data_IF_450570682970
#
_entry.id   IF_450570682970
#
_cell.length_a   1.000
_cell.length_b   1.000
_cell.length_c   1.000
_cell.angle_alpha   90.00
_cell.angle_beta   90.00
_cell.angle_gamma   90.00
#
_symmetry.space_group_name_H-M   'P 1'
#
loop_
_entity.id
_entity.type
_entity.pdbx_description
1 polymer ?
#
# COMPACT_ATOMS: atom_id res chain seq x y z
N UNK A 1 -4.48 23.21 18.71
CA UNK A 1 -3.74 24.43 17.85
C UNK A 1 -2.63 24.73 18.49
N UNK A 2 -2.18 25.23 19.97
CA UNK A 2 -1.37 25.89 19.90
C UNK A 2 0.30 24.81 20.71
N UNK A 3 -0.20 23.73 20.46
CA UNK A 3 0.94 22.70 20.65
C UNK A 3 2.08 22.32 19.28
N UNK A 4 0.76 21.88 18.37
CA UNK A 4 1.03 21.76 17.19
C UNK A 4 2.05 22.67 16.18
N UNK A 5 1.40 24.18 16.30
CA UNK A 5 2.43 25.46 15.80
C UNK A 5 3.86 25.47 16.55
N UNK A 6 3.53 25.33 18.24
CA UNK A 6 5.10 25.16 18.97
C UNK A 6 6.21 23.93 18.04
N UNK A 7 5.64 23.12 18.23
CA UNK A 7 6.56 21.10 17.92
C UNK A 7 6.69 21.43 16.34
N UNK A 8 6.08 22.51 15.56
CA UNK A 8 6.44 23.14 13.79
C UNK A 8 7.59 23.61 14.12
N UNK A 9 7.74 24.68 14.93
CA UNK A 9 8.97 25.71 14.98
C UNK A 9 10.20 24.93 15.92
N UNK A 10 10.10 24.27 16.84
CA UNK A 10 11.19 23.74 17.14
C UNK A 10 11.93 22.32 16.93
N UNK A 11 10.81 21.55 16.25
CA UNK A 11 11.71 20.29 15.36
C UNK A 11 12.78 20.71 14.60
N UNK A 12 12.86 21.39 13.74
CA UNK A 12 13.67 21.89 12.87
C UNK A 12 15.18 22.26 14.03
N UNK A 13 14.87 22.74 14.96
CA UNK A 13 15.77 23.60 16.04
C UNK A 13 16.40 22.18 16.57
N UNK A 14 15.20 21.69 17.75
CA UNK A 14 16.04 20.22 18.30
C UNK A 14 16.82 19.12 17.83
N UNK A 15 16.40 18.70 15.74
CA UNK A 15 17.06 18.23 15.00
C UNK A 15 18.48 18.62 14.88
N UNK A 16 19.03 20.11 14.92
CA UNK A 16 20.11 20.34 15.28
C UNK A 16 20.92 20.55 16.66
N UNK A 17 20.01 20.30 17.32
CA UNK A 17 20.58 20.51 18.62
C UNK A 17 20.92 19.31 19.58
N UNK A 18 19.94 18.56 19.41
CA UNK A 18 19.65 17.45 20.29
C UNK A 18 18.97 16.07 19.23
N UNK A 19 19.85 15.72 18.26
CA UNK A 19 18.89 14.85 17.34
C UNK A 19 18.16 13.63 17.88
N UNK A 20 18.14 13.29 19.30
CA UNK A 20 17.67 12.33 20.02
C UNK A 20 15.90 13.22 20.88
N UNK A 21 16.00 14.43 20.70
CA UNK A 21 14.58 14.66 21.23
C UNK A 21 13.32 14.47 20.03
N UNK A 22 13.83 14.88 19.05
CA UNK A 22 12.64 14.71 17.74
C UNK A 22 11.97 13.28 18.06
N UNK A 23 13.08 12.26 17.86
CA UNK A 23 12.23 10.84 18.54
C UNK A 23 11.83 10.56 19.62
N UNK A 24 11.80 11.13 20.79
CA UNK A 24 11.02 10.86 22.00
C UNK A 24 9.39 11.47 21.57
N UNK A 25 9.28 12.77 20.69
CA UNK A 25 8.45 13.64 20.73
C UNK A 25 7.15 12.94 20.28
N UNK A 26 7.91 12.61 18.86
CA UNK A 26 7.07 11.80 17.66
C UNK A 26 7.92 10.51 17.35
N UNK A 27 7.55 9.40 17.93
CA UNK A 27 7.54 8.29 17.71
C UNK A 27 7.12 7.59 16.42
N UNK A 28 8.35 7.32 16.27
CA UNK A 28 7.56 5.88 14.62
C UNK A 28 6.25 4.96 14.90
N UNK A 29 6.10 4.37 15.87
CA UNK A 29 5.02 4.17 15.82
C UNK A 29 3.60 5.56 15.76
N UNK A 30 3.78 6.37 16.18
CA UNK A 30 3.08 7.28 15.90
C UNK A 30 2.58 8.01 14.47
N UNK A 31 3.91 8.04 13.89
CA UNK A 31 3.84 8.50 12.87
C UNK A 31 3.28 7.31 11.85
N UNK A 32 3.62 5.82 11.85
CA UNK A 32 3.34 4.91 11.01
C UNK A 32 1.52 5.05 11.25
N UNK A 33 1.07 5.41 12.24
CA UNK A 33 -1.00 5.97 12.87
C UNK A 33 -1.16 6.59 12.00
N UNK A 34 -0.41 7.42 11.09
CA UNK A 34 -0.32 9.07 10.08
C UNK A 34 -0.07 8.45 9.35
N UNK A 35 0.17 7.39 8.52
CA UNK A 35 0.15 7.09 7.10
C UNK A 35 -0.96 6.04 6.84
N UNK A 36 -1.98 6.84 6.08
CA UNK A 36 -2.99 6.15 5.66
C UNK A 36 -3.21 4.91 4.35
N UNK A 37 -3.46 3.97 4.19
CA UNK A 37 -3.08 3.46 2.92
C UNK A 37 -4.88 3.03 2.67
N UNK A 38 -5.74 4.29 1.34
CA UNK A 38 -6.57 3.73 1.61
C UNK A 38 -6.73 2.90 -0.11
N UNK A 39 -7.33 1.33 0.69
CA UNK A 39 -7.80 0.54 -0.46
C UNK A 39 -8.88 0.56 -0.42
N UNK A 40 -10.37 1.29 0.02
CA UNK A 40 -11.11 1.59 -0.26
C UNK A 40 -11.87 2.12 -1.99
N UNK A 41 -10.95 2.16 -2.65
CA UNK A 41 -11.90 2.22 -4.11
C UNK A 41 -12.81 0.84 -4.26
N UNK A 42 -13.54 1.02 -4.85
CA UNK A 42 -15.04 0.17 -5.05
C UNK A 42 -14.33 -1.32 -5.87
N UNK A 43 -13.21 -1.23 -6.27
CA UNK A 43 -12.34 -2.19 -6.92
C UNK A 43 -11.09 -2.03 -6.58
N UNK A 44 -10.16 -2.31 -5.80
CA UNK A 44 -8.48 -2.03 -5.49
C UNK A 44 -7.87 -2.94 -6.62
N UNK A 45 -8.49 -4.28 -6.72
CA UNK A 45 -7.37 -5.09 -7.51
C UNK A 45 -8.70 -5.45 -8.50
N UNK A 46 -8.47 -4.97 -10.09
CA UNK A 46 -9.06 -5.49 -11.16
C UNK A 46 -8.15 -6.82 -12.28
N UNK A 47 -8.74 -7.59 -12.24
CA UNK A 47 -8.43 -8.39 -13.28
C UNK A 47 -8.98 -8.36 -14.81
N UNK A 48 -8.36 -8.46 -15.86
CA UNK A 48 -8.78 -8.44 -16.95
C UNK A 48 -8.24 -9.48 -17.87
N UNK A 49 -9.14 -10.37 -18.35
CA UNK A 49 -9.22 -11.99 -18.84
C UNK A 49 -9.68 -11.27 -20.58
N UNK A 50 -10.01 -10.73 -20.79
CA UNK A 50 -10.70 -10.55 -22.26
C UNK A 50 -9.27 -9.65 -23.15
N UNK A 51 -8.19 -9.15 -22.45
CA UNK A 51 -7.30 -8.34 -23.12
C UNK A 51 -6.50 -9.44 -24.06
N UNK A 52 -5.60 -9.01 -25.23
CA UNK A 52 -4.51 -10.11 -25.74
C UNK A 52 -3.78 -10.47 -24.86
N UNK A 53 -3.09 -9.96 -23.23
CA UNK A 53 -2.47 -10.55 -22.87
C UNK A 53 -3.76 -10.16 -21.34
N UNK A 54 -3.75 -11.02 -20.52
CA UNK A 54 -4.46 -11.33 -19.19
C UNK A 54 -3.56 -10.34 -18.14
N UNK A 55 -4.44 -9.41 -17.41
CA UNK A 55 -3.38 -8.54 -16.49
C UNK A 55 -4.42 -8.48 -15.24
N UNK A 56 -3.80 -8.26 -13.92
CA UNK A 56 -4.07 -7.43 -12.92
C UNK A 56 -3.71 -6.15 -12.55
N UNK A 57 -4.43 -5.42 -12.16
CA UNK A 57 -4.34 -3.78 -11.65
C UNK A 57 -4.40 -4.04 -10.32
N UNK A 58 -3.84 -3.25 -10.05
CA UNK A 58 -3.88 -2.76 -8.14
C UNK A 58 -3.80 -1.35 -8.12
N UNK A 59 -5.01 -0.68 -7.93
CA UNK A 59 -5.22 0.44 -7.36
C UNK A 59 -5.34 1.09 -6.31
N UNK A 60 -4.26 1.64 -5.19
CA UNK A 60 -4.57 2.32 -4.00
C UNK A 60 -3.92 3.92 -3.75
N UNK A 61 -4.55 4.17 -2.60
CA UNK A 61 -3.97 5.97 -2.10
C UNK A 61 -3.18 5.63 -1.03
N UNK A 62 -1.67 6.13 -1.68
CA UNK A 62 -1.51 6.54 0.12
C UNK A 62 -1.29 7.81 0.70
N UNK A 63 -2.40 7.86 1.86
CA UNK A 63 -2.17 9.41 2.23
C UNK A 63 -1.14 9.67 3.29
N UNK A 64 -0.51 10.56 3.12
CA UNK A 64 0.24 10.87 4.59
C UNK A 64 0.11 12.60 4.99
N UNK A 65 -0.57 11.87 6.79
CA UNK A 65 -1.32 12.89 7.24
C UNK A 65 -0.62 13.03 8.39
N UNK A 66 0.81 12.87 8.42
CA UNK A 66 1.80 13.64 9.04
C UNK A 66 2.36 15.04 9.13
N UNK A 67 1.68 16.26 10.01
CA UNK A 67 2.20 17.10 10.04
C UNK A 67 3.45 17.84 9.80
N UNK A 68 4.12 16.96 9.81
CA UNK A 68 5.87 17.14 10.69
C UNK A 68 7.20 16.46 9.24
N UNK A 69 6.63 15.34 9.22
CA UNK A 69 7.55 14.98 7.82
C UNK A 69 6.88 14.49 6.59
N UNK A 70 7.76 14.84 5.79
CA UNK A 70 7.16 13.96 3.99
C UNK A 70 8.08 12.79 4.63
N UNK A 71 7.03 11.99 3.22
CA UNK A 71 7.58 10.35 3.37
C UNK A 71 8.31 10.14 2.35
N UNK A 72 8.67 8.94 1.50
CA UNK A 72 9.42 8.48 0.36
C UNK A 72 8.98 7.41 0.06
N UNK A 73 8.17 6.78 -0.66
CA UNK A 73 8.05 5.49 -0.86
C UNK A 73 8.49 4.88 -1.66
N UNK A 74 9.71 3.71 -1.42
CA UNK A 74 10.70 3.27 -2.47
C UNK A 74 10.26 1.75 -3.20
N UNK A 75 9.14 0.96 -2.31
CA UNK A 75 9.34 -0.50 -2.62
C UNK A 75 8.28 -0.74 -1.74
N UNK A 76 7.34 -2.06 -2.60
CA UNK A 76 6.67 -2.29 -2.29
C UNK A 76 6.32 -4.06 -2.68
N UNK A 77 5.53 -4.63 -1.71
CA UNK A 77 5.08 -5.86 -1.96
C UNK A 77 3.78 -6.42 -1.94
N UNK A 78 3.52 -7.26 -2.91
CA UNK A 78 1.78 -7.54 -3.32
C UNK A 78 1.73 -8.56 -3.43
N UNK A 79 1.01 -9.21 -2.31
CA UNK A 79 0.58 -10.68 -1.96
C UNK A 79 -0.80 -10.97 -2.57
N UNK A 80 -1.39 -11.49 -3.37
CA UNK A 80 -3.05 -11.53 -3.28
C UNK A 80 -3.42 -13.03 -4.16
N UNK A 81 -4.29 -13.41 -3.41
CA UNK A 81 -5.14 -14.85 -2.81
C UNK A 81 -6.56 -14.66 -3.58
N UNK A 82 -6.61 -15.20 -4.29
CA UNK A 82 -8.20 -16.01 -4.96
C UNK A 82 -8.82 -16.85 -4.21
N UNK A 83 -9.83 -16.38 -3.87
CA UNK A 83 -10.78 -17.69 -3.11
C UNK A 83 -11.87 -18.40 -4.08
N UNK A 84 -11.35 -19.57 -4.40
CA UNK A 84 -12.18 -20.82 -5.35
C UNK A 84 -13.20 -21.65 -4.57
N UNK A 85 -13.56 -22.67 -4.81
CA UNK A 85 -14.59 -23.48 -4.19
C UNK A 85 -13.68 -24.82 -3.72
N UNK A 86 -12.72 -25.10 -4.37
CA UNK A 86 -11.73 -25.98 -4.05
C UNK A 86 -10.38 -25.14 -2.78
N UNK A 87 -10.84 -24.00 -2.37
CA UNK A 87 -9.77 -23.50 -1.35
C UNK A 87 -9.20 -22.08 -2.14
N UNK A 88 -8.11 -21.35 -0.92
CA UNK A 88 -7.48 -20.27 -1.55
C UNK A 88 -6.41 -20.56 -2.09
N UNK A 89 -6.09 -20.22 -3.45
CA UNK A 89 -5.03 -20.12 -4.32
C UNK A 89 -4.32 -18.76 -4.65
N UNK A 90 -2.92 -18.80 -4.31
CA UNK A 90 -1.97 -17.44 -4.65
C UNK A 90 -1.79 -17.54 -6.26
N UNK A 91 -2.83 -15.85 -6.02
CA UNK A 91 -2.71 -15.63 -7.67
C UNK A 91 -1.34 -14.66 -7.43
N UNK A 92 -0.85 -14.14 -7.13
CA UNK A 92 0.31 -13.43 -7.15
C UNK A 92 1.14 -13.07 -6.23
N UNK A 93 2.60 -13.14 -5.85
CA UNK A 93 3.45 -12.99 -4.73
C UNK A 93 4.57 -12.29 -5.60
N UNK A 94 4.22 -10.88 -4.88
CA UNK A 94 5.38 -10.22 -6.15
C UNK A 94 5.94 -9.07 -5.05
N UNK A 95 7.24 -9.31 -5.40
CA UNK A 95 8.03 -7.64 -5.02
C UNK A 95 7.85 -6.72 -6.58
N UNK A 96 7.30 -5.53 -5.55
CA UNK A 96 7.42 -4.38 -7.06
C UNK A 96 8.55 -2.99 -6.62
N UNK A 97 9.45 -2.62 -7.17
CA UNK A 97 10.36 -1.29 -6.94
C UNK A 97 9.30 -0.31 -7.60
N UNK A 98 8.42 0.28 -6.85
CA UNK A 98 8.21 1.49 -7.19
C UNK A 98 8.90 2.82 -7.83
N UNK A 99 8.73 3.45 -8.82
CA UNK A 99 9.47 4.37 -8.85
C UNK A 99 9.21 5.55 -8.14
N UNK A 100 10.20 5.85 -6.99
CA UNK A 100 10.38 6.30 -5.99
C UNK A 100 9.06 8.24 -6.22
N UNK A 101 7.98 7.70 -4.55
CA UNK A 101 7.15 8.53 -4.94
C UNK A 101 7.47 9.28 -3.39
N UNK A 102 7.55 10.79 -3.75
CA UNK A 102 7.57 11.43 -2.40
C UNK A 102 6.04 11.95 -2.12
N UNK A 103 5.40 11.93 -0.90
CA UNK A 103 4.57 12.36 -0.45
C UNK A 103 4.23 13.41 0.79
N UNK A 104 4.48 14.82 0.38
CA UNK A 104 4.20 15.50 1.06
C UNK A 104 3.43 15.57 2.57
N UNK A 105 3.90 15.93 3.66
CA UNK A 105 2.66 16.20 4.67
C UNK A 105 1.59 16.60 4.50
N UNK A 106 0.78 16.27 5.12
CA UNK A 106 -1.09 16.34 4.45
C UNK A 106 -1.30 15.99 2.38
N UNK A 107 -0.68 15.29 2.32
CA UNK A 107 -0.89 14.45 0.88
C UNK A 107 -0.96 13.31 0.59
N UNK A 108 -1.80 12.85 -0.62
CA UNK A 108 -1.82 12.14 -0.68
C UNK A 108 -1.34 11.73 -2.04
N UNK A 109 -0.97 10.21 -2.30
CA UNK A 109 -0.71 10.08 -3.80
C UNK A 109 -0.92 8.83 -4.55
N UNK A 110 -1.08 8.66 -5.28
CA UNK A 110 -2.19 7.26 -6.19
C UNK A 110 -0.91 6.32 -6.68
N UNK A 111 -1.04 4.87 -5.97
CA UNK A 111 -0.26 3.84 -6.59
C UNK A 111 -0.86 3.26 -7.57
N UNK A 112 -0.29 3.39 -8.76
CA UNK A 112 -0.96 2.17 -9.74
C UNK A 112 0.15 0.94 -9.97
N UNK A 113 -0.75 -0.14 -9.98
CA UNK A 113 0.52 -1.34 -10.67
C UNK A 113 0.00 -2.58 -11.11
N UNK A 114 0.84 -2.55 -12.17
CA UNK A 114 0.00 -3.69 -13.66
C UNK A 114 1.13 -4.62 -13.56
N UNK A 115 1.03 -5.99 -13.72
CA UNK A 115 1.35 -7.22 -14.30
C UNK A 115 0.30 -8.01 -14.97
N UNK A 116 1.78 -8.78 -15.98
CA UNK A 116 0.63 -9.61 -16.70
C UNK A 116 0.45 -11.23 -16.14
N UNK A 117 -0.31 -11.92 -16.58
CA UNK A 117 -1.09 -13.31 -15.52
C UNK A 117 -0.08 -14.36 -16.70
N UNK A 118 0.43 -14.91 -15.74
CA UNK A 118 0.48 -16.34 -16.55
C UNK A 118 -0.78 -17.10 -17.24
N UNK A 119 -0.39 -17.78 -17.71
CA UNK A 119 -0.74 -19.20 -18.26
C UNK A 119 -1.60 -19.76 -17.05
N UNK A 120 -1.24 -20.20 -16.26
CA UNK A 120 -1.42 -20.87 -15.23
C UNK A 120 -2.17 -19.87 -14.27
N UNK A 121 -1.96 -18.67 -13.93
CA UNK A 121 -2.69 -17.63 -13.20
C UNK A 121 -3.92 -17.46 -14.16
N UNK A 122 -3.93 -17.76 -15.21
CA UNK A 122 -5.44 -17.39 -16.44
C UNK A 122 -6.22 -17.88 -16.27
N UNK A 123 -5.92 -19.25 -16.21
CA UNK A 123 -6.66 -20.87 -16.09
C UNK A 123 -7.14 -20.70 -14.75
N UNK A 124 -6.52 -20.18 -13.73
CA UNK A 124 -7.20 -20.24 -12.15
C UNK A 124 -7.99 -19.22 -12.37
N UNK A 125 -7.77 -18.42 -12.75
CA UNK A 125 -9.23 -17.28 -12.35
C UNK A 125 -10.05 -17.06 -13.42
N UNK A 126 -10.38 -17.57 -14.61
CA UNK A 126 -11.10 -18.49 -15.78
C UNK A 126 -11.65 -19.67 -14.92
N UNK A 127 -11.43 -20.65 -14.31
CA UNK A 127 -12.03 -21.32 -13.79
C UNK A 127 -13.19 -21.30 -12.48
N UNK A 128 -12.38 -19.97 -11.64
CA UNK A 128 -12.96 -19.38 -10.59
C UNK A 128 -14.46 -18.14 -11.13
N UNK A 129 -13.87 -17.67 -11.98
CA UNK A 129 -15.20 -16.74 -12.58
C UNK A 129 -16.08 -17.69 -13.34
N UNK A 130 -15.70 -18.67 -13.72
CA UNK A 130 -16.95 -19.72 -14.66
C UNK A 130 -18.12 -20.17 -13.06
N UNK A 131 -17.60 -20.27 -12.43
CA UNK A 131 -18.21 -21.12 -10.94
C UNK A 131 -18.83 -19.92 -10.47
N UNK A 132 -18.55 -18.88 -9.81
CA UNK A 132 -18.98 -17.43 -8.88
C UNK A 132 -18.27 -16.29 -9.39
N UNK A 133 -18.65 -15.24 -8.61
CA UNK A 133 -17.84 -14.14 -8.05
C UNK A 133 -16.62 -14.33 -7.83
N UNK A 134 -15.68 -13.66 -8.17
CA UNK A 134 -13.98 -13.92 -7.88
C UNK A 134 -14.03 -12.86 -6.61
N UNK A 135 -14.08 -13.57 -5.42
CA UNK A 135 -13.07 -12.90 -4.04
C UNK A 135 -11.78 -12.93 -3.69
N UNK A 136 -11.44 -11.62 -3.11
CA UNK A 136 -10.16 -11.75 -2.65
C UNK A 136 -10.48 -12.60 -1.31
N UNK A 137 -9.65 -13.50 -0.87
CA UNK A 137 -9.98 -14.40 0.09
C UNK A 137 -8.75 -13.09 1.00
N UNK A 138 -7.32 -13.55 0.62
CA UNK A 138 -6.02 -12.76 1.36
C UNK A 138 -5.65 -11.69 0.12
N UNK A 139 -5.40 -10.51 0.69
CA UNK A 139 -4.29 -9.77 0.18
C UNK A 139 -3.27 -9.08 1.13
N UNK A 140 -2.38 -9.05 1.23
CA UNK A 140 -1.53 -8.46 2.20
C UNK A 140 -0.55 -7.26 1.34
N UNK A 141 -0.26 -6.63 1.97
CA UNK A 141 0.21 -5.19 0.87
C UNK A 141 1.51 -4.69 2.04
N UNK A 142 2.74 -4.78 1.41
CA UNK A 142 3.70 -4.61 2.49
C UNK A 142 4.38 -3.15 1.61
N UNK A 143 4.50 -2.21 2.57
CA UNK A 143 5.04 -0.68 2.15
C UNK A 143 6.12 -0.58 2.80
N UNK A 144 7.65 0.14 2.24
CA UNK A 144 8.69 0.48 2.63
C UNK A 144 9.26 2.24 2.62
N UNK A 145 9.05 2.47 3.45
CA UNK A 145 9.25 4.03 3.83
C UNK A 145 10.42 4.92 4.14
N UNK A 146 10.60 5.68 3.40
CA UNK A 146 11.56 6.64 4.19
C UNK A 146 11.53 8.69 4.75
N UNK A 147 11.83 8.36 5.46
CA UNK A 147 11.05 10.01 5.99
C UNK A 147 12.85 10.91 6.47
N UNK A 148 13.06 11.47 6.92
CA UNK A 148 13.79 12.82 7.68
C UNK A 148 14.31 11.87 9.00
N UNK A 149 13.27 11.22 9.77
CA UNK A 149 13.55 10.74 10.94
C UNK A 149 13.34 9.60 10.77
N UNK A 150 13.43 8.58 10.22
CA UNK A 150 13.28 6.97 10.50
C UNK A 150 12.98 6.85 9.06
N UNK A 151 14.38 5.30 8.50
CA UNK A 151 14.50 4.83 7.19
C UNK A 151 13.99 3.06 7.28
N UNK A 152 13.36 3.05 6.23
CA UNK A 152 13.10 1.69 6.10
C UNK A 152 12.46 1.05 6.71
N UNK A 153 11.02 2.11 7.13
CA UNK A 153 9.78 1.92 8.10
C UNK A 153 8.50 0.57 7.23
N UNK A 154 8.54 -0.19 7.86
CA UNK A 154 7.59 -1.28 7.24
C UNK A 154 6.27 -1.00 7.65
N UNK A 155 5.09 -0.76 6.71
CA UNK A 155 3.72 -0.85 7.14
C UNK A 155 2.87 -1.89 6.27
N UNK A 156 2.51 -2.50 7.23
CA UNK A 156 1.45 -3.80 6.17
C UNK A 156 -0.13 -3.14 6.76
N UNK A 157 -0.94 -3.89 4.90
CA UNK A 157 -2.15 -3.69 5.12
C UNK A 157 -2.99 -4.67 4.20
N UNK A 158 -3.97 -4.72 4.46
CA UNK A 158 -4.82 -5.98 3.75
C UNK A 158 -6.12 -6.00 3.52
N UNK A 159 -6.83 -6.06 1.88
CA UNK A 159 -8.07 -6.00 1.98
C UNK A 159 -9.00 -7.08 2.52
N UNK A 160 -8.81 -8.15 3.45
CA UNK A 160 -9.68 -9.12 3.87
C UNK A 160 -10.95 -8.77 3.07
N UNK A 161 -11.44 -10.41 2.37
CA UNK A 161 -12.55 -10.53 1.52
C UNK A 161 -12.85 -9.35 0.97
N UNK A 162 -12.35 -8.53 0.01
CA UNK A 162 -12.64 -7.23 -0.73
C UNK A 162 -12.97 -7.91 -1.70
N UNK A 163 -14.32 -7.61 -2.75
CA UNK A 163 -14.64 -8.55 -3.78
C UNK A 163 -13.63 -7.86 -4.97
N UNK A 164 -13.62 -8.45 -6.13
CA UNK A 164 -12.22 -8.20 -7.01
C UNK A 164 -12.96 -7.98 -8.23
N UNK A 165 -12.93 -7.00 -8.67
CA UNK A 165 -13.32 -6.84 -10.18
C UNK A 165 -12.57 -7.78 -11.42
N UNK A 166 -13.74 -8.89 -11.93
CA UNK A 166 -13.02 -9.51 -13.28
C UNK A 166 -13.82 -9.42 -14.23
N UNK A 167 -13.30 -8.92 -15.46
CA UNK A 167 -13.72 -8.35 -16.61
C UNK A 167 -13.22 -9.10 -17.64
#
# INVERSE_FOLDING_TARGET
MINEMFLNLLMPILSKGFPFLPKKLYSESKFKEQIDIDVQSSNPIKISLNGKIPTISIYLKITNRSPYLDVKLDRAVFSVWVRGDSGTFPLIDTFWVLSPKHIKRSESEEIFCQKDLNKFQFDLVKEIKDSKEVTTDLSSFKFWFDSSLYHSMLIETSLKNKPCKVD
#
